data_IF_017505934262
#
_entry.id   IF_017505934262
#
_cell.length_a   1.000
_cell.length_b   1.000
_cell.length_c   1.000
_cell.angle_alpha   90.00
_cell.angle_beta   90.00
_cell.angle_gamma   90.00
#
_symmetry.space_group_name_H-M   'P 1'
#
loop_
_entity.id
_entity.type
_entity.pdbx_description
1 polymer ?
#
# COMPACT_ATOMS: atom_id res chain seq x y z
N UNK A 1 14.64 -0.69 14.38
CA UNK A 1 13.18 -1.43 14.34
C UNK A 1 12.79 -1.76 13.05
N UNK A 2 13.35 -0.94 12.02
CA UNK A 2 12.65 -1.50 10.65
C UNK A 2 13.29 -2.85 10.04
N UNK A 3 14.46 -3.16 10.13
CA UNK A 3 15.09 -3.89 10.03
C UNK A 3 13.86 -5.08 10.07
N UNK A 4 13.50 -6.11 11.41
CA UNK A 4 12.40 -6.85 11.48
C UNK A 4 11.38 -6.67 10.94
N UNK A 5 10.60 -5.78 10.24
CA UNK A 5 9.60 -5.33 9.59
C UNK A 5 9.36 -6.26 8.51
N UNK A 6 10.79 -5.66 7.80
CA UNK A 6 11.16 -5.82 6.39
C UNK A 6 11.31 -7.32 5.84
N UNK A 7 12.17 -8.16 7.20
CA UNK A 7 12.33 -9.22 7.30
C UNK A 7 10.82 -9.86 7.10
N UNK A 8 9.87 -9.79 7.88
CA UNK A 8 8.78 -10.75 8.46
C UNK A 8 7.90 -10.21 7.37
N UNK A 9 7.78 -8.99 6.27
CA UNK A 9 7.09 -8.93 5.11
C UNK A 9 7.15 -9.79 4.44
N UNK A 10 9.03 -10.07 3.61
CA UNK A 10 9.25 -10.24 2.78
C UNK A 10 9.48 -12.27 3.38
N UNK A 11 9.35 -12.41 4.55
CA UNK A 11 9.00 -13.79 4.90
C UNK A 11 7.67 -14.23 4.84
N UNK A 12 6.74 -13.78 4.94
CA UNK A 12 5.19 -13.29 4.51
C UNK A 12 4.93 -13.80 2.92
N UNK A 13 5.94 -13.17 2.30
CA UNK A 13 5.46 -12.74 0.77
C UNK A 13 6.11 -14.44 0.32
N UNK A 14 6.99 -14.79 0.87
CA UNK A 14 7.82 -16.40 0.51
C UNK A 14 6.97 -17.35 0.70
N UNK A 15 6.26 -17.07 1.79
CA UNK A 15 5.32 -18.01 2.99
C UNK A 15 3.99 -18.12 1.70
N UNK A 16 3.36 -17.04 1.49
CA UNK A 16 2.23 -16.88 0.75
C UNK A 16 2.18 -17.59 -0.93
N UNK A 17 3.58 -17.72 -1.39
CA UNK A 17 4.01 -18.09 -2.58
C UNK A 17 4.18 -19.92 -2.51
N UNK A 18 4.81 -20.19 -1.66
CA UNK A 18 4.77 -21.91 -1.31
C UNK A 18 3.65 -22.45 -1.38
N UNK A 19 2.08 -21.89 -1.00
CA UNK A 19 1.04 -22.48 -0.71
C UNK A 19 0.24 -22.25 -2.51
N UNK A 20 1.12 -21.88 -3.41
CA UNK A 20 0.77 -22.23 -4.66
C UNK A 20 0.35 -23.50 -5.36
N UNK A 21 -0.59 -24.13 -4.81
CA UNK A 21 -0.95 -25.66 -5.47
C UNK A 21 -1.07 -25.42 -6.95
N UNK A 22 -0.23 -25.69 -7.90
CA UNK A 22 -0.30 -25.62 -9.48
C UNK A 22 -0.82 -26.85 -9.43
N UNK A 23 -2.90 -26.75 -9.37
CA UNK A 23 -3.79 -27.71 -10.88
C UNK A 23 -3.38 -27.42 -11.63
N UNK A 24 -3.14 -28.77 -12.18
CA UNK A 24 -2.77 -28.55 -13.71
C UNK A 24 -4.14 -27.47 -13.99
N UNK A 25 -4.03 -26.75 -14.51
CA UNK A 25 -5.23 -25.52 -15.67
C UNK A 25 -6.21 -26.52 -16.21
N UNK A 26 -6.80 -27.18 -16.08
CA UNK A 26 -7.17 -28.36 -17.02
C UNK A 26 -8.09 -27.24 -18.04
N UNK A 27 -7.73 -28.13 -19.13
CA UNK A 27 -8.03 -26.98 -20.37
C UNK A 27 -9.72 -27.41 -20.92
N UNK A 28 -10.44 -26.47 -20.19
CA UNK A 28 -11.67 -26.80 -20.24
C UNK A 28 -12.45 -28.13 -21.43
N UNK A 29 -12.96 -28.80 -21.07
CA UNK A 29 -13.72 -29.32 -22.75
C UNK A 29 -12.35 -30.45 -22.82
N UNK A 30 -11.17 -30.34 -23.05
CA UNK A 30 -10.26 -31.66 -23.27
C UNK A 30 -10.50 -32.67 -22.87
N UNK A 31 -11.33 -33.26 -22.20
CA UNK A 31 -11.68 -34.40 -21.28
C UNK A 31 -12.79 -35.23 -22.80
N UNK A 32 -13.03 -33.68 -23.27
CA UNK A 32 -14.79 -34.50 -24.16
C UNK A 32 -13.55 -34.34 -25.63
N UNK A 33 -12.87 -33.63 -26.06
CA UNK A 33 -12.50 -34.04 -27.50
C UNK A 33 -11.18 -35.46 -27.24
N UNK A 34 -11.02 -35.83 -26.04
CA UNK A 34 -9.79 -36.75 -25.96
C UNK A 34 -10.39 -38.38 -25.83
N UNK A 35 -12.37 -38.23 -25.50
CA UNK A 35 -13.11 -39.54 -25.65
C UNK A 35 -13.71 -39.55 -27.26
N UNK A 36 -13.41 -38.61 -27.98
CA UNK A 36 -14.10 -38.85 -29.62
C UNK A 36 -12.77 -39.85 -30.18
N UNK A 37 -13.66 -40.69 -30.73
CA UNK A 37 -12.77 -41.83 -31.71
C UNK A 37 -12.52 -41.62 -33.07
N UNK A 38 -13.38 -40.21 -34.09
CA UNK A 38 -13.25 -40.72 -35.06
C UNK A 38 -11.75 -39.02 -35.37
N UNK A 39 -11.07 -39.14 -35.87
CA UNK A 39 -9.82 -38.54 -36.34
C UNK A 39 -10.59 -36.99 -36.52
N UNK A 40 -10.92 -36.99 -37.05
CA UNK A 40 -11.49 -35.86 -37.81
C UNK A 40 -12.42 -34.87 -36.88
N UNK A 41 -13.37 -35.79 -35.99
CA UNK A 41 -14.27 -34.90 -35.19
C UNK A 41 -13.54 -34.66 -33.96
N UNK A 42 -12.11 -35.49 -33.25
CA UNK A 42 -10.98 -35.10 -32.63
C UNK A 42 -10.30 -34.05 -32.59
N UNK A 43 -9.76 -33.74 -34.39
CA UNK A 43 -8.98 -32.51 -34.45
C UNK A 43 -10.00 -31.22 -34.76
N UNK A 44 -11.47 -31.45 -35.05
CA UNK A 44 -12.43 -30.38 -34.98
C UNK A 44 -12.83 -29.72 -33.78
N UNK A 45 -13.04 -30.84 -32.40
CA UNK A 45 -13.20 -30.32 -31.21
C UNK A 45 -11.49 -29.84 -30.46
N UNK A 46 -10.81 -29.72 -30.72
CA UNK A 46 -9.26 -29.75 -30.30
C UNK A 46 -9.33 -28.07 -30.81
N UNK A 47 -9.35 -28.11 -32.15
CA UNK A 47 -8.90 -26.92 -32.59
C UNK A 47 -10.00 -25.71 -32.26
N UNK A 48 -11.55 -25.97 -32.21
CA UNK A 48 -12.21 -25.18 -31.66
C UNK A 48 -11.90 -24.71 -30.34
N UNK A 49 -11.63 -25.56 -29.00
CA UNK A 49 -10.76 -25.10 -27.88
C UNK A 49 -9.76 -24.59 -27.91
N UNK A 50 -8.56 -24.59 -28.48
CA UNK A 50 -7.64 -23.67 -29.06
C UNK A 50 -8.00 -22.75 -28.96
N UNK A 51 -8.77 -22.14 -29.88
CA UNK A 51 -9.80 -20.82 -30.38
C UNK A 51 -10.02 -20.56 -29.20
N UNK A 52 -11.01 -20.79 -28.08
CA UNK A 52 -11.23 -20.49 -27.20
C UNK A 52 -10.35 -19.81 -26.32
N UNK A 53 -9.01 -20.51 -26.39
CA UNK A 53 -8.53 -20.37 -25.50
C UNK A 53 -7.60 -19.31 -25.61
N UNK A 54 -7.34 -19.42 -26.97
CA UNK A 54 -6.61 -18.11 -27.10
C UNK A 54 -7.23 -16.81 -27.21
N UNK A 55 -8.84 -16.90 -27.35
CA UNK A 55 -9.74 -15.54 -27.24
C UNK A 55 -9.62 -15.64 -25.64
N UNK A 56 -9.63 -16.32 -24.85
CA UNK A 56 -9.47 -15.94 -23.52
C UNK A 56 -8.80 -15.39 -22.79
N UNK A 57 -7.30 -16.23 -23.60
CA UNK A 57 -6.11 -15.31 -22.86
C UNK A 57 -5.98 -13.94 -23.60
N UNK A 58 -6.06 -13.67 -24.86
CA UNK A 58 -6.11 -12.45 -25.07
C UNK A 58 -7.34 -11.37 -24.51
N UNK A 59 -8.05 -11.58 -24.07
CA UNK A 59 -9.21 -11.19 -23.41
C UNK A 59 -8.53 -11.01 -21.82
N UNK A 60 -8.21 -11.60 -21.34
CA UNK A 60 -7.71 -11.63 -19.80
C UNK A 60 -5.87 -10.66 -19.91
N UNK A 61 -5.49 -10.44 -20.96
CA UNK A 61 -4.64 -9.95 -21.43
C UNK A 61 -4.74 -8.41 -21.13
N UNK A 62 -5.73 -8.36 -22.15
CA UNK A 62 -5.98 -7.25 -22.29
C UNK A 62 -6.62 -6.23 -20.75
N UNK A 63 -7.73 -6.77 -20.50
CA UNK A 63 -8.09 -6.63 -18.80
C UNK A 63 -7.54 -6.18 -17.74
N UNK A 64 -6.00 -7.08 -17.83
CA UNK A 64 -4.82 -7.39 -17.23
C UNK A 64 -4.34 -5.62 -17.40
N UNK A 65 -3.88 -5.47 -18.67
CA UNK A 65 -3.09 -4.18 -19.21
C UNK A 65 -3.87 -3.00 -18.89
N UNK A 66 -5.33 -3.31 -18.72
CA UNK A 66 -6.23 -1.54 -18.77
C UNK A 66 -6.09 -1.65 -16.82
N UNK A 67 -6.15 -2.73 -16.43
CA UNK A 67 -6.02 -2.40 -14.67
C UNK A 67 -4.69 -2.06 -14.55
N UNK A 68 -3.61 -2.47 -15.03
CA UNK A 68 -2.34 -1.88 -14.51
C UNK A 68 -2.15 -0.18 -15.15
N UNK A 69 -2.80 -0.33 -16.34
CA UNK A 69 -2.93 1.54 -16.70
C UNK A 69 -3.84 2.46 -15.90
N UNK A 70 -4.89 2.03 -15.38
CA UNK A 70 -5.50 2.58 -14.09
C UNK A 70 -4.74 2.84 -13.05
N UNK A 71 -3.94 1.18 -12.34
CA UNK A 71 -3.27 1.44 -11.34
C UNK A 71 -2.56 2.58 -11.42
N UNK A 72 -1.33 2.73 -12.54
CA UNK A 72 -0.53 3.39 -12.85
C UNK A 72 -1.00 5.06 -12.56
N UNK A 73 -2.22 5.58 -13.23
CA UNK A 73 -2.98 7.15 -13.21
C UNK A 73 -3.52 7.44 -11.52
N UNK A 74 -3.49 6.39 -11.11
CA UNK A 74 -3.85 6.51 -9.58
C UNK A 74 -2.40 7.13 -8.67
N UNK A 75 -1.23 5.79 -9.05
CA UNK A 75 -0.42 6.27 -8.76
C UNK A 75 0.28 8.00 -8.71
N UNK A 76 0.22 8.46 -10.36
CA UNK A 76 0.46 9.39 -10.76
C UNK A 76 -0.47 10.60 -10.27
N UNK A 77 -1.47 10.20 -9.69
CA UNK A 77 -2.38 11.01 -8.96
C UNK A 77 -1.99 11.00 -7.52
N UNK A 78 -1.64 9.95 -7.11
CA UNK A 78 -1.31 10.00 -5.70
C UNK A 78 0.07 10.64 -5.66
N UNK A 79 0.94 10.59 -6.47
CA UNK A 79 2.16 11.30 -6.45
C UNK A 79 2.38 12.58 -6.37
N UNK A 80 1.25 13.36 -6.99
CA UNK A 80 0.79 14.75 -7.28
C UNK A 80 0.19 15.06 -5.96
N UNK A 81 -0.86 14.09 -5.00
CA UNK A 81 -1.39 14.65 -4.08
C UNK A 81 0.19 14.82 -2.82
N UNK A 82 0.89 14.16 -2.91
CA UNK A 82 1.80 13.71 -1.62
C UNK A 82 2.50 15.62 -2.46
N UNK A 83 3.44 15.55 -3.18
CA UNK A 83 4.10 16.50 -3.17
C UNK A 83 3.02 18.02 -2.89
N UNK A 84 1.92 18.00 -3.09
CA UNK A 84 1.51 19.10 -2.53
C UNK A 84 0.95 19.26 -1.05
N UNK A 85 0.78 18.33 -0.39
CA UNK A 85 0.71 18.22 1.46
C UNK A 85 2.41 18.48 1.27
N UNK A 86 3.21 18.08 0.78
CA UNK A 86 4.82 18.23 1.15
C UNK A 86 5.07 19.92 1.17
N UNK A 87 4.16 20.32 -0.10
CA UNK A 87 4.43 21.44 0.35
C UNK A 87 3.62 22.31 0.91
N UNK A 88 2.67 22.08 1.41
CA UNK A 88 1.73 22.45 2.34
C UNK A 88 2.45 22.43 4.28
N UNK A 89 2.91 21.44 4.34
CA UNK A 89 4.05 20.65 5.41
C UNK A 89 5.23 22.13 5.42
N UNK A 90 5.74 21.76 4.15
CA UNK A 90 7.00 23.10 4.32
C UNK A 90 6.49 24.57 4.39
N UNK A 91 5.32 24.74 4.11
CA UNK A 91 5.05 26.14 4.61
C UNK A 91 4.49 26.47 6.04
N UNK A 92 3.67 25.50 6.21
CA UNK A 92 3.02 25.63 7.53
C UNK A 92 4.50 25.42 8.62
N UNK A 93 5.53 25.12 8.44
CA UNK A 93 6.65 24.94 9.15
C UNK A 93 7.49 25.94 9.43
N UNK A 94 7.55 26.46 7.87
CA UNK A 94 8.25 28.12 7.84
C UNK A 94 7.44 28.76 8.57
N UNK A 95 6.08 28.86 8.52
CA UNK A 95 5.14 29.90 8.94
C UNK A 95 5.32 29.67 10.92
N UNK A 96 5.65 28.60 11.44
CA UNK A 96 5.56 28.51 12.98
C UNK A 96 6.90 28.99 13.19
N UNK A 97 7.96 28.66 12.43
CA UNK A 97 9.44 28.99 12.88
C UNK A 97 9.33 30.49 13.15
N UNK A 98 8.98 31.08 11.70
CA UNK A 98 8.83 32.42 12.44
C UNK A 98 7.49 33.31 13.10
N UNK A 99 6.53 32.36 13.16
CA UNK A 99 5.72 32.59 14.66
C UNK A 99 6.30 32.67 16.16
N UNK A 100 7.17 31.64 15.96
CA UNK A 100 8.25 31.23 17.27
C UNK A 100 9.59 32.31 17.34
N UNK A 101 9.95 32.70 16.17
CA UNK A 101 11.14 33.75 16.11
C UNK A 101 9.93 35.36 16.92
N UNK A 102 9.22 35.55 16.30
CA UNK A 102 8.48 36.74 16.73
C UNK A 102 7.98 37.10 18.11
N UNK A 103 7.59 35.15 18.51
CA UNK A 103 7.23 35.51 20.09
C UNK A 103 8.66 35.71 20.95
N UNK A 104 9.67 35.47 20.80
CA UNK A 104 11.03 35.83 21.26
C UNK A 104 11.66 37.09 21.10
N UNK A 105 10.73 37.77 20.59
CA UNK A 105 10.90 39.55 20.02
C UNK A 105 10.61 40.60 20.51
N UNK A 106 9.25 39.74 21.41
CA UNK A 106 8.16 40.69 21.70
C UNK A 106 8.16 40.31 23.23
N UNK A 107 8.77 39.95 23.76
CA UNK A 107 9.38 39.85 25.59
C UNK A 107 9.84 41.18 25.91
N UNK A 108 8.98 42.28 26.47
CA UNK A 108 10.27 43.34 27.00
C UNK A 108 10.55 42.06 28.70
N UNK A 109 11.85 42.73 28.96
CA UNK A 109 11.91 42.09 29.89
C UNK A 109 11.42 42.22 31.14
N UNK A 110 10.87 41.49 31.98
CA UNK A 110 10.35 41.62 33.79
C UNK A 110 11.36 41.39 33.91
N UNK A 111 12.56 41.63 34.35
CA UNK A 111 13.60 41.55 35.53
C UNK A 111 12.64 41.97 36.95
N UNK A 112 12.92 40.85 37.88
CA UNK A 112 12.80 41.72 39.45
C UNK A 112 11.44 41.59 40.28
N UNK A 113 10.52 40.51 40.52
CA UNK A 113 10.69 40.59 41.64
C UNK A 113 10.09 39.06 42.77
N UNK A 114 10.70 38.45 42.67
CA UNK A 114 11.28 37.82 44.42
C UNK A 114 10.73 38.36 45.47
N UNK A 115 10.40 37.54 46.19
CA UNK A 115 10.61 37.39 47.76
C UNK A 115 9.95 35.48 48.02
N UNK A 116 10.84 35.25 47.98
CA UNK A 116 11.12 34.19 49.52
C UNK A 116 10.15 34.18 50.66
N UNK A 117 9.29 33.23 50.94
CA UNK A 117 9.25 32.85 52.08
C UNK A 117 8.51 31.82 51.89
N UNK A 118 8.30 30.39 52.16
CA UNK A 118 8.51 29.50 53.51
C UNK A 118 7.21 28.72 53.60
N UNK A 119 7.91 27.67 53.52
CA UNK A 119 7.90 26.12 54.24
C UNK A 119 6.17 25.39 54.31
N UNK A 120 5.92 24.27 53.58
CA UNK A 120 5.58 23.32 54.06
C UNK A 120 4.96 22.15 53.22
N UNK A 121 5.91 21.18 53.27
CA UNK A 121 5.34 19.60 52.51
C UNK A 121 4.74 18.80 54.03
N UNK A 122 3.94 17.83 54.02
CA UNK A 122 3.13 17.38 52.83
C UNK A 122 1.65 17.08 53.50
N UNK A 123 0.72 16.17 52.19
CA UNK A 123 0.18 15.21 52.89
C UNK A 123 -0.15 14.70 51.43
N UNK A 124 -0.88 13.25 51.69
CA UNK A 124 -0.33 12.28 51.23
C UNK A 124 -2.20 11.78 50.34
N UNK A 125 -1.51 10.54 50.00
CA UNK A 125 -3.11 9.51 49.15
C UNK A 125 -3.39 9.80 47.61
N UNK A 126 -3.42 8.94 46.72
CA UNK A 126 -3.44 7.91 46.85
C UNK A 126 -4.33 7.08 46.06
N UNK A 127 -4.39 6.35 45.03
CA UNK A 127 -5.46 5.27 44.33
C UNK A 127 -6.24 6.47 43.43
N UNK A 128 -6.70 5.33 42.44
CA UNK A 128 -6.80 4.56 42.41
C UNK A 128 -7.44 4.68 40.26
#
# INVERSE_FOLDING_TARGET
MIAPRIAFAAFALLMASILSTVHAQDVPGIEICTVEKTMERRTSCLQSNVDFLQKTITKLTTDHQQKLDASNRQIEALKGAVVSLQKVVSDLQAAQSKAADDAKKTTPAAKDAAPAAKDAAPAKDGAK
#
